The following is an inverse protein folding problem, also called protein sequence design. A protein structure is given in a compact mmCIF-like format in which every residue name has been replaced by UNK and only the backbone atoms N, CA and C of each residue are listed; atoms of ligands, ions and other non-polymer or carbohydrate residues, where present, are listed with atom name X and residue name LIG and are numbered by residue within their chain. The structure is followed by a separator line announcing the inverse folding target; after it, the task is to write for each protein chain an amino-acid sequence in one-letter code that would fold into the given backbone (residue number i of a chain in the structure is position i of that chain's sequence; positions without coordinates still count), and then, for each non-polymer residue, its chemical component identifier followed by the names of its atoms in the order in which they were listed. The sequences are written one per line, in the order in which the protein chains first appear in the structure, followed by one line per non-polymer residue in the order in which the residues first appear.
data_IF_608025590113
#
_entry.id   IF_608025590113
#
_cell.length_a   1.000
_cell.length_b   1.000
_cell.length_c   1.000
_cell.angle_alpha   90.00
_cell.angle_beta   90.00
_cell.angle_gamma   90.00
#
_symmetry.space_group_name_H-M   'P 1'
#
loop_
_entity.id
_entity.type
_entity.pdbx_description
1 polymer ?
#
# COMPACT_ATOMS: atom_id res chain seq x y z
N UNK A 1 -50.02 32.18 -52.84
CA UNK A 1 -49.36 31.04 -53.44
C UNK A 1 -47.98 30.76 -53.35
N UNK A 2 -47.86 30.43 -52.18
CA UNK A 2 -46.18 29.92 -52.32
C UNK A 2 -45.99 28.16 -51.69
N UNK A 3 -45.60 27.60 -52.96
CA UNK A 3 -44.92 26.07 -52.57
C UNK A 3 -43.88 26.12 -51.76
N UNK A 4 -44.02 25.27 -50.79
CA UNK A 4 -42.84 25.13 -50.14
C UNK A 4 -41.81 23.51 -50.16
N UNK A 5 -41.24 23.41 -51.35
CA UNK A 5 -41.00 21.99 -51.45
C UNK A 5 -39.87 21.50 -50.16
N UNK A 6 -40.38 20.04 -49.89
CA UNK A 6 -39.81 19.51 -48.99
C UNK A 6 -38.32 18.48 -49.24
N UNK A 7 -37.30 18.97 -49.20
CA UNK A 7 -36.09 18.13 -49.90
C UNK A 7 -35.71 17.20 -48.90
N UNK A 8 -36.13 15.56 -49.07
CA UNK A 8 -36.10 14.90 -48.59
C UNK A 8 -34.17 14.23 -48.74
N UNK A 9 -33.37 14.71 -48.22
CA UNK A 9 -31.82 14.06 -47.85
C UNK A 9 -31.55 12.27 -47.69
N UNK A 10 -31.97 11.76 -48.31
CA UNK A 10 -31.91 10.80 -48.21
C UNK A 10 -29.98 10.23 -47.19
N UNK A 11 -29.67 10.05 -46.80
CA UNK A 11 -28.32 9.67 -46.23
C UNK A 11 -28.17 8.05 -46.13
N UNK A 12 -26.90 7.85 -46.91
CA UNK A 12 -26.70 6.42 -47.33
C UNK A 12 -25.92 6.43 -45.80
N UNK A 13 -25.87 4.96 -45.55
CA UNK A 13 -25.33 4.39 -44.35
C UNK A 13 -24.21 3.45 -44.80
N UNK A 14 -22.97 3.46 -44.58
CA UNK A 14 -21.82 3.00 -44.89
C UNK A 14 -22.22 1.56 -44.36
N UNK A 15 -22.02 0.57 -45.00
CA UNK A 15 -21.81 -0.60 -44.70
C UNK A 15 -20.48 -1.06 -43.55
N UNK A 16 -20.95 -2.30 -42.36
CA UNK A 16 -19.64 -2.17 -41.44
C UNK A 16 -19.13 -3.74 -42.33
N UNK A 17 -17.57 -3.98 -42.26
CA UNK A 17 -16.99 -4.94 -42.22
C UNK A 17 -17.21 -6.40 -41.30
N UNK A 18 -17.42 -7.41 -41.58
CA UNK A 18 -17.73 -8.46 -41.28
C UNK A 18 -16.38 -8.95 -40.73
N UNK A 19 -15.65 -8.46 -39.61
CA UNK A 19 -14.47 -9.15 -38.72
C UNK A 19 -14.30 -10.33 -38.17
N UNK A 20 -14.55 -11.23 -38.76
CA UNK A 20 -14.67 -12.56 -38.12
C UNK A 20 -13.15 -13.13 -37.96
N UNK A 21 -12.57 -13.04 -37.18
CA UNK A 21 -11.16 -12.93 -36.98
C UNK A 21 -10.53 -14.41 -35.84
N UNK A 22 -10.50 -15.67 -36.79
CA UNK A 22 -10.53 -16.67 -36.05
C UNK A 22 -9.57 -16.71 -34.76
N UNK A 23 -9.54 -17.00 -33.21
CA UNK A 23 -8.57 -16.79 -32.54
C UNK A 23 -8.22 -18.60 -32.60
N UNK A 24 -7.10 -18.66 -32.81
CA UNK A 24 -6.60 -19.81 -32.85
C UNK A 24 -6.12 -20.33 -31.35
N UNK A 25 -6.11 -21.24 -30.92
CA UNK A 25 -5.57 -21.96 -29.59
C UNK A 25 -3.95 -21.87 -30.28
N UNK A 26 -3.45 -21.52 -29.35
CA UNK A 26 -2.10 -21.38 -29.00
C UNK A 26 -1.97 -21.92 -27.52
N UNK A 27 -2.04 -23.59 -27.39
CA UNK A 27 -1.43 -24.25 -26.45
C UNK A 27 0.22 -23.59 -25.77
N UNK A 28 0.13 -22.83 -24.52
CA UNK A 28 1.41 -22.35 -24.24
C UNK A 28 2.07 -23.42 -22.70
N UNK A 29 2.20 -24.24 -23.29
CA UNK A 29 3.14 -25.46 -22.15
C UNK A 29 3.28 -24.63 -21.24
N UNK A 30 3.38 -24.53 -19.98
CA UNK A 30 3.98 -24.11 -18.98
C UNK A 30 5.64 -24.52 -18.60
N UNK A 31 6.50 -24.17 -18.22
CA UNK A 31 7.25 -25.08 -18.09
C UNK A 31 6.95 -25.21 -16.49
N UNK A 32 7.42 -26.59 -15.95
CA UNK A 32 7.51 -26.99 -14.57
C UNK A 32 8.31 -26.49 -13.95
N UNK A 33 8.61 -25.48 -13.06
CA UNK A 33 9.59 -24.67 -12.42
C UNK A 33 9.32 -25.63 -11.08
N UNK A 34 10.87 -27.29 -11.07
CA UNK A 34 10.73 -27.98 -10.22
C UNK A 34 10.97 -26.69 -9.01
N UNK A 35 10.31 -26.90 -7.76
CA UNK A 35 10.77 -26.51 -6.20
C UNK A 35 12.28 -27.05 -6.14
N UNK A 36 13.03 -26.20 -5.83
CA UNK A 36 14.46 -26.53 -5.26
C UNK A 36 14.18 -26.55 -3.81
N UNK A 37 14.25 -27.52 -2.71
CA UNK A 37 14.23 -27.19 -1.57
C UNK A 37 15.17 -25.89 -0.74
N UNK A 38 14.78 -25.07 -0.62
CA UNK A 38 15.71 -23.85 -0.28
C UNK A 38 16.66 -23.71 1.32
N UNK A 39 17.22 -24.51 1.20
CA UNK A 39 18.55 -25.12 2.40
C UNK A 39 18.39 -23.08 3.07
N UNK A 40 18.32 -23.44 4.44
CA UNK A 40 18.46 -22.61 5.33
C UNK A 40 20.29 -22.42 5.73
N UNK A 41 20.60 -21.35 5.14
CA UNK A 41 21.69 -20.89 5.88
C UNK A 41 21.83 -20.64 7.27
N UNK A 42 22.39 -21.32 8.27
CA UNK A 42 22.76 -21.06 9.75
C UNK A 42 23.52 -19.98 10.05
N UNK A 43 23.13 -18.59 10.13
CA UNK A 43 23.70 -17.91 10.57
C UNK A 43 24.18 -18.10 12.32
N UNK A 44 25.40 -18.71 12.25
CA UNK A 44 25.94 -18.81 13.03
C UNK A 44 26.07 -17.01 13.96
N UNK A 45 25.89 -17.17 15.44
CA UNK A 45 25.79 -15.87 16.05
C UNK A 45 27.12 -15.94 16.27
N UNK A 46 28.31 -15.22 15.77
CA UNK A 46 29.35 -14.91 15.87
C UNK A 46 29.49 -13.88 17.08
N UNK A 47 29.68 -13.65 18.47
CA UNK A 47 29.87 -12.69 19.22
C UNK A 47 31.29 -11.96 19.04
N UNK A 48 30.84 -10.42 18.96
CA UNK A 48 32.17 -9.84 19.37
C UNK A 48 32.84 -9.98 20.38
N UNK A 49 33.43 -10.53 21.24
CA UNK A 49 34.39 -10.60 22.31
C UNK A 49 35.87 -9.77 21.77
N UNK A 50 35.35 -8.38 21.45
CA UNK A 50 36.69 -7.41 22.02
C UNK A 50 37.10 -7.00 23.99
N UNK A 51 38.09 -8.53 23.74
CA UNK A 51 39.11 -8.07 24.17
C UNK A 51 39.76 -6.77 25.05
N UNK A 52 39.13 -7.30 26.01
CA UNK A 52 40.27 -6.42 27.66
C UNK A 52 41.42 -6.99 27.16
N UNK A 53 42.18 -6.47 26.48
CA UNK A 53 43.46 -6.20 26.63
C UNK A 53 44.18 -4.59 26.27
N UNK A 54 45.53 -4.33 27.02
CA UNK A 54 46.45 -3.24 26.91
C UNK A 54 45.49 -2.03 27.57
N UNK A 55 46.34 -1.07 29.13
CA UNK A 55 47.60 -1.64 29.11
C UNK A 55 47.68 -1.08 30.23
N UNK A 56 48.17 -1.83 31.09
CA UNK A 56 49.03 -1.25 32.65
C UNK A 56 50.20 -0.45 31.89
N UNK A 57 50.20 0.58 31.52
CA UNK A 57 51.20 1.93 31.38
C UNK A 57 51.95 2.18 32.87
N UNK A 58 52.92 1.84 32.78
CA UNK A 58 54.14 1.90 34.09
C UNK A 58 54.03 3.82 33.95
N UNK A 59 53.64 4.29 35.44
CA UNK A 59 54.38 5.32 35.58
C UNK A 59 55.52 5.49 35.70
N UNK A 60 56.61 6.18 35.06
CA UNK A 60 57.78 6.99 35.27
C UNK A 60 57.80 7.98 36.48
N UNK A 61 58.32 7.36 37.52
CA UNK A 61 58.69 7.96 38.82
C UNK A 61 59.50 9.43 38.38
N UNK A 62 58.63 10.51 38.07
CA UNK A 62 59.44 11.76 37.54
C UNK A 62 60.43 12.22 38.90
N UNK A 63 61.42 12.61 38.70
CA UNK A 63 62.25 13.00 39.75
C UNK A 63 62.15 14.29 39.78
N UNK A 64 61.77 15.30 40.48
CA UNK A 64 61.73 16.54 40.80
C UNK A 64 62.80 17.16 41.26
N UNK A 65 63.91 16.49 41.23
CA UNK A 65 65.45 17.30 41.65
C UNK A 65 65.37 18.53 40.16
N UNK A 66 65.28 19.22 40.22
CA UNK A 66 66.57 20.56 39.97
C UNK A 66 66.05 21.80 38.67
N UNK A 67 64.60 22.16 38.84
CA UNK A 67 64.26 23.26 37.88
C UNK A 67 64.10 24.35 38.54
N UNK A 68 64.93 25.10 39.25
CA UNK A 68 65.27 26.24 39.65
C UNK A 68 63.85 27.15 38.26
N UNK A 69 63.23 27.63 38.55
CA UNK A 69 62.08 28.27 37.60
C UNK A 69 62.42 29.43 37.36
N UNK A 70 63.03 30.31 36.37
CA UNK A 70 62.57 31.54 36.08
C UNK A 70 61.26 31.51 35.60
N UNK A 71 60.95 32.78 37.10
CA UNK A 71 59.18 33.15 36.41
C UNK A 71 59.60 33.72 34.93
N UNK A 72 58.24 33.35 34.42
CA UNK A 72 57.95 33.80 33.00
C UNK A 72 57.53 35.08 33.42
N UNK A 73 58.22 35.97 32.34
CA UNK A 73 57.58 37.63 32.70
C UNK A 73 56.09 37.83 31.75
N UNK A 74 55.47 38.68 32.57
CA UNK A 74 53.77 38.76 32.55
C UNK A 74 53.26 38.80 31.31
N UNK A 75 53.66 38.78 30.00
CA UNK A 75 53.77 38.88 28.93
C UNK A 75 53.36 37.36 28.02
N UNK A 76 53.61 36.22 29.10
CA UNK A 76 53.50 34.95 28.53
C UNK A 76 52.20 34.24 28.81
N UNK A 77 51.89 34.80 30.51
CA UNK A 77 50.81 34.67 30.73
C UNK A 77 49.57 34.85 30.20
N UNK A 78 49.81 36.02 29.44
CA UNK A 78 48.26 36.76 28.58
C UNK A 78 48.10 35.58 27.82
N UNK A 79 49.12 34.63 26.85
CA UNK A 79 49.46 34.53 25.93
C UNK A 79 48.40 32.92 26.31
N UNK A 80 49.03 32.36 27.49
CA UNK A 80 48.47 30.89 27.82
C UNK A 80 46.82 31.21 28.40
N UNK A 81 46.28 31.95 28.82
CA UNK A 81 45.16 32.48 29.39
C UNK A 81 44.09 32.32 28.33
N UNK A 82 44.83 33.09 26.88
CA UNK A 82 43.68 33.11 25.92
C UNK A 82 43.75 31.64 25.09
N UNK A 83 45.04 30.63 25.08
CA UNK A 83 44.75 29.81 25.01
C UNK A 83 43.67 28.62 25.72
N UNK A 84 43.26 28.71 27.46
CA UNK A 84 43.22 28.27 28.08
C UNK A 84 41.33 28.49 27.80
N UNK A 85 40.94 29.68 27.55
CA UNK A 85 39.86 30.14 27.67
C UNK A 85 39.29 29.81 26.30
N UNK A 86 39.81 29.92 24.67
CA UNK A 86 39.55 28.89 23.76
C UNK A 86 39.18 27.49 23.65
N UNK A 87 40.10 27.17 24.72
CA UNK A 87 39.63 25.43 25.43
C UNK A 87 38.38 25.75 26.18
N UNK A 88 38.21 25.87 26.88
CA UNK A 88 37.18 26.21 27.76
C UNK A 88 35.68 26.62 26.68
N UNK A 89 36.16 27.61 26.32
CA UNK A 89 34.95 27.85 25.20
C UNK A 89 34.41 26.41 24.28
N UNK A 90 35.22 25.59 24.08
CA UNK A 90 34.87 24.60 23.31
C UNK A 90 34.16 23.40 23.95
N UNK A 91 34.04 23.38 25.83
CA UNK A 91 34.04 22.60 26.26
C UNK A 91 32.31 22.94 26.66
N UNK A 92 31.73 23.96 26.06
CA UNK A 92 30.47 23.80 26.12
C UNK A 92 29.64 23.70 24.85
N UNK A 93 30.19 23.53 24.12
CA UNK A 93 29.79 22.92 22.60
C UNK A 93 29.39 21.26 22.72
N UNK A 94 30.39 20.35 23.75
CA UNK A 94 30.92 19.37 24.04
C UNK A 94 28.73 19.23 24.93
N UNK A 95 28.75 19.90 25.85
CA UNK A 95 27.79 19.64 26.77
C UNK A 95 26.58 19.72 25.68
N UNK A 96 26.08 20.50 25.20
CA UNK A 96 25.30 20.39 23.94
C UNK A 96 25.07 19.47 23.06
N UNK A 97 26.35 18.73 22.65
CA UNK A 97 26.02 17.86 21.46
C UNK A 97 25.70 16.53 22.62
N UNK A 98 25.79 16.37 23.84
CA UNK A 98 25.52 14.94 24.51
C UNK A 98 23.97 15.17 24.70
N UNK A 99 23.42 16.06 25.06
CA UNK A 99 22.24 16.12 24.93
C UNK A 99 21.16 16.08 23.88
N UNK A 100 22.03 16.69 22.76
CA UNK A 100 21.26 15.84 21.36
C UNK A 100 21.50 14.42 21.23
N UNK A 101 22.33 13.56 21.63
CA UNK A 101 22.37 12.04 21.53
C UNK A 101 21.90 11.60 22.66
N UNK A 102 21.67 11.98 23.50
CA UNK A 102 20.54 11.36 24.59
C UNK A 102 19.09 11.60 23.68
N UNK A 103 18.82 12.39 23.13
CA UNK A 103 17.31 12.94 22.47
C UNK A 103 17.22 11.70 21.43
N UNK A 104 18.68 11.94 21.14
CA UNK A 104 18.26 10.79 19.28
C UNK A 104 18.09 9.26 19.94
N UNK A 105 18.95 8.83 20.77
CA UNK A 105 18.83 7.34 21.48
C UNK A 105 17.28 6.93 21.93
N UNK A 106 16.54 8.11 22.99
CA UNK A 106 15.59 8.54 23.34
C UNK A 106 14.65 8.10 22.19
N UNK A 107 14.47 8.88 21.31
CA UNK A 107 13.46 8.58 20.54
C UNK A 107 13.58 7.47 19.42
N UNK A 108 14.47 6.85 19.27
CA UNK A 108 15.23 5.50 18.52
C UNK A 108 14.11 4.38 19.45
N UNK A 109 14.69 4.28 20.74
CA UNK A 109 13.92 4.04 21.80
C UNK A 109 12.11 3.50 21.48
N UNK A 110 12.21 4.61 21.67
CA UNK A 110 10.68 5.20 21.61
C UNK A 110 10.30 4.51 19.95
N UNK A 111 10.47 4.33 18.68
CA UNK A 111 10.52 3.66 17.39
C UNK A 111 10.46 2.55 17.38
N UNK A 112 11.32 1.89 18.67
CA UNK A 112 11.38 0.24 18.52
C UNK A 112 10.79 -0.40 19.58
N UNK A 113 10.16 0.44 20.20
CA UNK A 113 9.03 0.16 21.33
C UNK A 113 7.29 0.05 20.00
N UNK A 114 7.59 1.28 19.75
CA UNK A 114 6.52 1.33 18.69
C UNK A 114 6.06 0.34 17.37
N UNK A 115 7.38 0.21 16.78
CA UNK A 115 7.26 -0.76 16.16
C UNK A 115 7.05 -2.53 16.59
N UNK A 116 8.06 -2.87 18.22
CA UNK A 116 7.13 -4.26 18.62
C UNK A 116 5.85 -4.00 19.05
N UNK A 117 5.26 -3.23 19.21
CA UNK A 117 3.50 -3.03 19.18
C UNK A 117 2.45 -2.98 17.74
N UNK A 118 3.33 -3.06 17.00
CA UNK A 118 3.02 -3.18 15.71
C UNK A 118 2.78 -4.27 14.81
N UNK A 119 4.16 -4.93 15.30
CA UNK A 119 4.15 -6.44 14.89
C UNK A 119 3.05 -7.14 15.47
N UNK A 120 3.19 -6.48 17.18
CA UNK A 120 2.28 -7.73 18.08
C UNK A 120 0.58 -7.58 17.78
N UNK A 121 -0.19 -5.98 17.41
CA UNK A 121 -1.40 -6.00 16.94
C UNK A 121 -1.26 -6.86 15.10
N UNK A 122 -0.70 -6.61 14.17
CA UNK A 122 -0.34 -7.70 13.16
C UNK A 122 -0.78 -9.06 13.29
N UNK A 123 0.13 -10.01 14.41
CA UNK A 123 -0.36 -10.98 14.38
C UNK A 123 -1.27 -11.04 14.98
N UNK A 124 -1.32 -10.95 15.82
CA UNK A 124 -3.01 -11.20 17.00
C UNK A 124 -4.35 -10.72 15.56
N UNK A 125 -3.97 -9.68 14.53
CA UNK A 125 -5.08 -9.59 13.63
C UNK A 125 -5.21 -11.15 12.55
N UNK A 126 -3.70 -11.60 12.73
CA UNK A 126 -3.29 -12.61 11.64
C UNK A 126 -4.18 -13.96 12.75
N UNK A 127 -4.05 -13.69 13.50
CA UNK A 127 -4.36 -15.10 14.84
C UNK A 127 -6.55 -15.13 14.39
N UNK A 128 -6.75 -13.97 14.62
CA UNK A 128 -8.42 -13.74 14.57
C UNK A 128 -8.81 -13.88 13.22
N UNK A 129 -7.89 -13.92 12.21
CA UNK A 129 -8.78 -13.88 10.46
C UNK A 129 -8.90 -16.19 10.15
N UNK A 130 -7.46 -16.24 11.17
CA UNK A 130 -7.60 -18.06 10.93
C UNK A 130 -8.52 -18.52 11.68
N UNK A 131 -9.17 -18.06 12.97
CA UNK A 131 -10.21 -18.39 13.69
C UNK A 131 -11.30 -18.48 13.19
N UNK A 132 -11.78 -17.18 12.32
CA UNK A 132 -12.82 -17.33 11.78
C UNK A 132 -12.93 -18.02 10.63
N UNK A 133 -11.62 -18.20 9.92
CA UNK A 133 -11.43 -19.11 8.82
C UNK A 133 -11.69 -20.68 9.13
N UNK A 134 -11.07 -21.09 10.54
CA UNK A 134 -11.82 -22.34 11.28
C UNK A 134 -13.49 -22.59 11.23
N UNK A 135 -13.90 -21.19 11.74
CA UNK A 135 -15.01 -21.32 12.05
C UNK A 135 -16.23 -21.52 11.08
N UNK A 136 -15.43 -20.94 9.99
CA UNK A 136 -16.44 -21.44 8.86
C UNK A 136 -16.45 -22.42 8.21
N UNK A 137 -15.45 -23.92 8.00
CA UNK A 137 -15.12 -24.61 7.97
C UNK A 137 -15.90 -25.77 8.47
N UNK A 138 -15.55 -25.64 9.98
CA UNK A 138 -16.73 -25.96 10.98
C UNK A 138 -18.15 -25.88 11.06
N UNK A 139 -18.68 -24.86 10.31
CA UNK A 139 -20.02 -24.78 9.93
C UNK A 139 -19.99 -25.20 8.58
N UNK A 140 -19.44 -25.71 8.05
CA UNK A 140 -19.77 -26.38 6.62
C UNK A 140 -20.36 -28.06 6.70
N UNK A 141 -19.10 -28.84 7.68
CA UNK A 141 -19.01 -29.81 8.31
C UNK A 141 -20.37 -30.86 8.88
N UNK A 142 -21.11 -29.70 9.40
CA UNK A 142 -22.15 -30.05 9.92
C UNK A 142 -24.30 -29.27 9.15
N UNK A 143 -23.62 -29.66 7.57
CA UNK A 143 -24.65 -28.89 6.95
C UNK A 143 -25.26 -30.69 6.65
N UNK A 144 -26.09 -31.33 7.19
CA UNK A 144 -27.46 -32.04 6.72
C UNK A 144 -26.85 -32.75 5.32
N UNK A 145 -27.24 -33.89 5.28
CA UNK A 145 -27.74 -35.10 4.17
C UNK A 145 -29.32 -35.03 4.13
N UNK A 146 -29.58 -34.33 3.57
CA UNK A 146 -31.11 -33.88 3.54
C UNK A 146 -31.76 -34.88 2.46
N UNK A 147 -31.74 -35.62 2.75
CA UNK A 147 -31.99 -37.08 1.46
C UNK A 147 -33.52 -36.82 0.29
N UNK A 148 -34.10 -35.44 0.55
CA UNK A 148 -35.12 -34.98 -0.48
C UNK A 148 -35.15 -34.10 -1.45
N UNK A 149 -33.97 -33.67 -1.50
CA UNK A 149 -33.50 -32.42 -2.92
C UNK A 149 -33.90 -33.68 -4.18
N UNK A 150 -34.88 -34.59 -4.25
CA UNK A 150 -35.43 -35.40 -5.72
C UNK A 150 -36.17 -34.20 -6.19
N UNK A 151 -35.95 -34.26 -7.68
CA UNK A 151 -36.49 -33.61 -9.14
C UNK A 151 -37.32 -32.03 -9.08
N UNK A 152 -36.55 -31.17 -9.36
CA UNK A 152 -37.09 -29.90 -10.42
C UNK A 152 -36.57 -30.10 -11.18
N UNK A 153 -37.59 -30.21 -12.28
CA UNK A 153 -37.48 -30.27 -13.83
C UNK A 153 -37.13 -29.55 -14.33
N UNK A 154 -36.39 -29.32 -16.04
CA UNK A 154 -35.76 -28.71 -16.40
C UNK A 154 -37.21 -27.95 -17.21
N UNK A 155 -37.44 -26.36 -16.53
CA UNK A 155 -38.61 -26.02 -17.46
C UNK A 155 -37.77 -24.82 -17.85
N UNK A 156 -38.67 -24.19 -19.22
CA UNK A 156 -38.08 -23.28 -20.31
C UNK A 156 -38.23 -22.35 -19.42
N UNK A 157 -36.89 -21.76 -19.02
CA UNK A 157 -36.73 -20.17 -18.93
C UNK A 157 -36.71 -19.16 -20.19
N UNK A 158 -37.84 -18.57 -20.01
CA UNK A 158 -37.93 -17.05 -21.01
C UNK A 158 -38.20 -16.39 -19.45
N UNK A 159 -37.49 -16.50 -18.65
CA UNK A 159 -38.18 -15.84 -17.22
C UNK A 159 -37.30 -14.29 -17.76
N UNK A 160 -38.29 -12.95 -18.37
CA UNK A 160 -38.17 -12.01 -18.02
C UNK A 160 -37.41 -11.35 -17.58
N UNK A 161 -36.31 -10.98 -18.57
CA UNK A 161 -35.39 -10.01 -17.84
C UNK A 161 -35.94 -9.06 -17.22
N UNK A 162 -35.97 -9.00 -15.28
CA UNK A 162 -36.57 -7.80 -14.92
C UNK A 162 -35.25 -6.84 -14.61
N UNK A 163 -35.29 -5.68 -15.81
CA UNK A 163 -34.36 -4.48 -16.20
C UNK A 163 -34.02 -4.82 -14.74
N UNK A 164 -32.70 -5.09 -14.69
CA UNK A 164 -32.02 -4.84 -12.97
C UNK A 164 -32.02 -3.41 -12.97
N UNK A 165 -32.56 -2.99 -11.97
CA UNK A 165 -32.83 -1.24 -11.90
C UNK A 165 -31.18 -1.23 -11.11
N UNK A 166 -30.88 -0.22 -11.94
CA UNK A 166 -29.05 0.05 -11.62
C UNK A 166 -29.66 1.29 -10.57
N UNK A 167 -29.90 0.70 -9.62
CA UNK A 167 -29.41 1.41 -8.11
C UNK A 167 -27.75 1.94 -8.30
N UNK A 168 -27.59 2.92 -7.50
CA UNK A 168 -26.47 3.73 -7.33
C UNK A 168 -25.40 2.47 -6.57
N UNK A 169 -24.16 2.33 -6.80
CA UNK A 169 -23.47 0.96 -5.90
C UNK A 169 -22.97 2.07 -4.25
N UNK A 170 -23.53 3.21 -4.35
CA UNK A 170 -22.54 3.78 -3.42
C UNK A 170 -23.89 4.26 -2.32
N UNK A 171 -25.20 4.32 -2.26
CA UNK A 171 -25.68 4.83 -1.62
C UNK A 171 -27.66 4.51 -1.87
N UNK A 172 -27.47 3.26 -2.89
CA UNK A 172 -28.26 2.26 -3.36
C UNK A 172 -29.97 3.46 -3.93
N UNK A 173 -29.52 4.79 -4.12
CA UNK A 173 -30.91 5.80 -4.96
C UNK A 173 -30.83 5.06 -6.42
N UNK A 174 -31.76 5.76 -6.91
CA UNK A 174 -31.97 5.97 -8.68
C UNK A 174 -31.26 6.75 -9.54
N UNK A 175 -30.20 6.56 -9.54
CA UNK A 175 -29.25 7.12 -10.11
C UNK A 175 -27.81 6.36 -10.07
N UNK A 176 -27.22 6.83 -11.41
CA UNK A 176 -25.90 6.14 -12.06
C UNK A 176 -24.66 6.57 -10.76
N UNK A 177 -23.88 5.11 -10.81
CA UNK A 177 -22.68 5.47 -9.84
C UNK A 177 -21.90 6.89 -9.85
N UNK A 178 -21.89 7.44 -11.16
CA UNK A 178 -21.08 8.37 -11.48
C UNK A 178 -21.26 9.61 -10.86
N UNK A 179 -22.40 9.66 -11.25
CA UNK A 179 -23.96 10.49 -10.94
C UNK A 179 -23.93 10.78 -9.58
N UNK A 180 -23.62 10.15 -8.81
CA UNK A 180 -23.60 10.17 -7.01
C UNK A 180 -23.34 11.64 -5.96
N UNK A 181 -24.11 12.33 -5.73
CA UNK A 181 -23.85 13.40 -5.47
C UNK A 181 -23.22 13.76 -3.45
N UNK A 182 -23.93 12.64 -3.11
CA UNK A 182 -23.43 12.04 -2.38
C UNK A 182 -22.33 11.68 -1.40
N UNK A 183 -21.40 11.45 -2.61
CA UNK A 183 -19.78 10.92 -2.14
C UNK A 183 -19.25 11.36 -3.53
N UNK A 184 -18.66 12.73 -3.18
CA UNK A 184 -18.18 13.40 -4.50
C UNK A 184 -16.38 13.35 -4.27
N UNK A 185 -15.81 13.13 -3.38
CA UNK A 185 -14.30 12.46 -3.91
C UNK A 185 -14.29 11.06 -3.97
N UNK A 186 -12.74 10.49 -4.11
CA UNK A 186 -12.37 9.06 -4.54
C UNK A 186 -12.20 8.04 -3.31
N UNK A 187 -11.80 9.28 -2.26
CA UNK A 187 -11.52 8.68 -1.05
C UNK A 187 -12.77 8.05 -0.39
N UNK A 188 -13.69 8.97 -0.27
CA UNK A 188 -14.67 8.66 0.32
C UNK A 188 -15.80 7.50 -0.42
N UNK A 189 -15.33 7.72 -1.93
CA UNK A 189 -16.15 6.59 -2.96
C UNK A 189 -15.17 4.80 -2.66
N UNK A 190 -13.89 5.16 -2.38
CA UNK A 190 -13.62 3.73 -2.02
C UNK A 190 -13.82 3.14 -0.66
N UNK A 191 -13.68 4.13 0.16
CA UNK A 191 -14.22 3.68 1.84
C UNK A 191 -15.79 3.26 1.47
N UNK A 192 -16.52 3.97 1.00
CA UNK A 192 -17.89 3.30 0.86
C UNK A 192 -17.58 1.85 -0.05
N UNK A 193 -17.41 1.73 -0.92
CA UNK A 193 -17.05 0.46 -1.39
C UNK A 193 -16.45 -0.68 -0.74
N UNK A 194 -15.58 -0.79 -0.32
CA UNK A 194 -14.83 -1.10 1.09
C UNK A 194 -15.82 -1.75 1.72
N UNK A 195 -16.35 -0.80 2.76
CA UNK A 195 -17.76 -1.11 3.40
C UNK A 195 -18.67 -2.11 3.39
N UNK A 196 -18.84 -1.98 1.91
CA UNK A 196 -19.90 -2.72 1.35
C UNK A 196 -19.44 -4.51 0.82
N UNK A 197 -17.89 -4.29 0.58
CA UNK A 197 -17.53 -5.56 0.13
C UNK A 197 -17.72 -5.37 -1.76
N UNK A 198 -17.56 -4.08 -2.10
CA UNK A 198 -17.66 -4.25 -3.56
C UNK A 198 -16.53 -3.94 -3.91
N UNK A 199 -16.69 -4.60 -5.42
CA UNK A 199 -15.44 -4.42 -6.03
C UNK A 199 -15.24 -2.89 -6.79
N UNK A 200 -14.05 -2.15 -7.17
CA UNK A 200 -13.81 -0.72 -7.82
C UNK A 200 -13.96 -0.98 -9.15
N UNK A 201 -13.79 -2.02 -9.66
CA UNK A 201 -13.72 -1.78 -11.13
C UNK A 201 -15.03 -2.23 -11.97
N UNK A 202 -16.21 -2.97 -11.23
CA UNK A 202 -17.19 -3.47 -11.70
C UNK A 202 -18.49 -3.43 -10.60
N UNK A 203 -18.21 -2.29 -9.43
CA UNK A 203 -19.06 -2.28 -8.59
C UNK A 203 -19.98 -3.44 -8.18
N UNK A 204 -19.94 -4.95 -8.57
CA UNK A 204 -20.30 -5.40 -8.22
C UNK A 204 -20.08 -6.41 -6.81
N UNK A 205 -20.66 -6.79 -5.64
CA UNK A 205 -20.06 -7.83 -4.85
C UNK A 205 -18.26 -8.21 -5.16
N UNK A 206 -17.72 -8.08 -3.82
CA UNK A 206 -16.06 -8.64 -4.31
C UNK A 206 -16.37 -9.97 -4.01
N UNK A 207 -16.38 -11.36 -5.04
CA UNK A 207 -15.92 -11.99 -5.21
C UNK A 207 -14.45 -12.28 -5.79
N UNK A 208 -13.80 -11.04 -6.03
CA UNK A 208 -12.27 -11.32 -6.70
C UNK A 208 -11.99 -9.87 -6.04
N UNK A 209 -10.48 -9.63 -6.42
CA UNK A 209 -9.35 -8.54 -6.45
C UNK A 209 -9.93 -7.86 -7.38
N UNK A 210 -9.27 -6.60 -7.28
CA UNK A 210 -9.42 -5.23 -8.41
C UNK A 210 -9.11 -5.60 -9.83
N UNK A 211 -7.50 -6.19 -9.79
CA UNK A 211 -6.20 -6.46 -10.25
C UNK A 211 -6.86 -7.82 -11.56
N UNK A 212 -7.64 -8.78 -10.53
CA UNK A 212 -8.45 -10.14 -11.42
C UNK A 212 -9.54 -9.68 -11.72
N UNK A 213 -9.82 -8.57 -11.70
CA UNK A 213 -11.27 -8.32 -12.26
C UNK A 213 -11.32 -8.34 -13.65
N UNK A 214 -12.57 -9.45 -13.81
CA UNK A 214 -12.87 -9.72 -15.61
C UNK A 214 -13.65 -8.62 -16.28
N UNK A 215 -14.22 -7.61 -15.53
CA UNK A 215 -15.15 -6.26 -16.05
C UNK A 215 -13.92 -5.81 -17.11
N UNK A 216 -14.25 -5.24 -18.55
CA UNK A 216 -13.71 -4.67 -19.79
C UNK A 216 -14.24 -3.66 -19.32
N UNK A 217 -14.99 -2.91 -18.93
CA UNK A 217 -16.36 -1.19 -18.70
C UNK A 217 -14.93 -0.21 -18.75
N UNK A 218 -15.27 0.41 -20.06
CA UNK A 218 -14.06 1.60 -20.24
C UNK A 218 -15.07 2.74 -19.31
N UNK A 219 -13.77 3.60 -19.04
CA UNK A 219 -13.95 5.16 -18.18
C UNK A 219 -14.54 5.43 -19.15
N UNK A 220 -16.07 6.44 -19.29
CA UNK A 220 -16.75 6.97 -19.92
C UNK A 220 -15.98 8.60 -19.88
N UNK A 221 -15.57 8.90 -18.78
CA UNK A 221 -15.15 10.42 -18.89
C UNK A 221 -13.73 10.26 -19.62
N UNK A 222 -12.66 9.35 -19.49
CA UNK A 222 -11.31 8.91 -20.35
C UNK A 222 -11.89 8.58 -21.83
N UNK A 223 -13.05 8.12 -21.91
CA UNK A 223 -13.29 7.97 -23.54
C UNK A 223 -13.29 9.09 -24.29
N UNK A 224 -14.47 10.01 -23.38
CA UNK A 224 -14.53 11.44 -23.91
C UNK A 224 -13.52 12.32 -24.13
N UNK A 225 -12.28 12.20 -23.49
CA UNK A 225 -11.26 13.11 -23.56
C UNK A 225 -9.83 12.50 -24.44
N UNK A 226 -10.73 11.46 -25.10
CA UNK A 226 -9.46 10.72 -26.18
C UNK A 226 -8.47 10.26 -25.19
N UNK A 227 -8.38 9.89 -23.77
CA UNK A 227 -7.62 9.25 -23.12
C UNK A 227 -7.42 7.52 -23.01
N UNK A 228 -7.03 7.20 -24.03
CA UNK A 228 -7.41 5.94 -24.20
C UNK A 228 -6.66 4.90 -23.39
N UNK A 229 -5.34 5.38 -22.96
CA UNK A 229 -4.52 4.34 -22.01
C UNK A 229 -4.86 3.98 -21.08
N UNK A 230 -6.10 5.48 -20.24
CA UNK A 230 -6.47 5.35 -18.76
C UNK A 230 -7.58 4.90 -19.28
N UNK A 231 -8.56 4.64 -19.93
CA UNK A 231 -9.81 4.70 -20.33
C UNK A 231 -10.15 3.22 -19.67
N UNK A 232 -8.95 1.93 -19.60
CA UNK A 232 -9.04 0.79 -19.50
C UNK A 232 -9.05 0.10 -17.86
N UNK A 233 -7.89 1.29 -16.85
CA UNK A 233 -7.74 1.09 -15.81
C UNK A 233 -8.60 1.30 -14.69
N UNK A 234 -9.73 2.14 -15.31
CA UNK A 234 -10.50 2.13 -13.99
C UNK A 234 -12.21 2.48 -14.09
N UNK A 235 -13.05 2.30 -13.30
CA UNK A 235 -14.16 3.06 -13.39
C UNK A 235 -14.89 4.01 -13.59
N UNK A 236 -16.19 4.51 -14.47
CA UNK A 236 -16.29 5.48 -14.80
C UNK A 236 -16.40 6.31 -13.31
N UNK A 237 -17.19 6.31 -12.25
CA UNK A 237 -17.11 5.93 -10.83
C UNK A 237 -15.95 6.28 -10.24
N UNK A 238 -14.77 6.22 -10.46
CA UNK A 238 -13.69 6.37 -9.61
C UNK A 238 -12.39 7.18 -10.53
N UNK A 239 -13.01 7.67 -11.47
CA UNK A 239 -12.18 8.63 -12.46
C UNK A 239 -11.12 9.65 -11.95
N UNK A 240 -9.71 9.45 -12.05
CA UNK A 240 -9.07 10.64 -11.01
C UNK A 240 -9.22 12.11 -11.64
N UNK A 241 -9.79 12.26 -13.38
CA UNK A 241 -10.06 13.34 -13.54
C UNK A 241 -11.24 14.23 -13.59
N UNK A 242 -12.57 13.17 -13.29
CA UNK A 242 -12.95 13.61 -12.88
C UNK A 242 -13.69 14.32 -11.54
N UNK A 243 -13.25 13.15 -10.29
CA UNK A 243 -13.21 13.48 -8.94
C UNK A 243 -12.08 14.04 -8.33
N UNK A 244 -12.22 15.16 -7.31
CA UNK A 244 -10.92 15.04 -6.66
C UNK A 244 -10.44 14.20 -5.38
N UNK A 245 -9.09 14.04 -5.50
CA UNK A 245 -8.69 13.07 -4.25
C UNK A 245 -9.32 13.20 -2.90
#
# INVERSE_FOLDING_TARGET
MAEEEQNVVEEEVPAEPDNNQDNQHQDQQQPQEEEQPNQEPQQQQQQPQQQQQRQAQEQPAFDFGGLRREIPEEEDLSLMHGKIQRILGRTDAIGSMKNRIDMIHSLKDLMDEAMEGLVKVYNLQKQILNEIQTQAFARQGQGQDDPYAQAMQPGPSWAVAVPATKRCAFCDGDHYACDCGRFYNLRDRRRCLFERDRCERCLLRATHLATSCPATSTCFYCKSAKREKEMYSHHSAFCPFKFPM
#
